data_IF_012265835997
#
_entry.id   IF_012265835997
#
_cell.length_a   1.000
_cell.length_b   1.000
_cell.length_c   1.000
_cell.angle_alpha   90.00
_cell.angle_beta   90.00
_cell.angle_gamma   90.00
#
_symmetry.space_group_name_H-M   'P 1'
#
loop_
_entity.id
_entity.type
_entity.pdbx_description
1 polymer ?
#
# COMPACT_ATOMS: atom_id res chain seq x y z
N UNK A 1 -20.18 -28.98 -35.68
CA UNK A 1 -19.96 -27.58 -35.09
C UNK A 1 -20.04 -27.72 -33.50
N UNK A 2 -20.73 -28.25 -32.99
CA UNK A 2 -21.06 -28.10 -31.39
C UNK A 2 -19.58 -28.13 -31.07
N UNK A 3 -18.67 -28.20 -31.21
CA UNK A 3 -17.59 -28.98 -30.39
C UNK A 3 -16.50 -27.18 -30.60
N UNK A 4 -16.67 -26.80 -31.34
CA UNK A 4 -15.90 -25.40 -31.66
C UNK A 4 -16.57 -24.30 -30.79
N UNK A 5 -18.51 -24.64 -30.85
CA UNK A 5 -18.51 -23.42 -29.90
C UNK A 5 -18.68 -24.03 -28.27
N UNK A 6 -18.69 -25.54 -27.65
CA UNK A 6 -18.34 -25.33 -26.88
C UNK A 6 -16.57 -25.04 -25.92
N UNK A 7 -15.88 -24.97 -27.26
CA UNK A 7 -14.70 -24.58 -26.71
C UNK A 7 -14.40 -23.42 -26.43
N UNK A 8 -15.31 -22.22 -27.42
CA UNK A 8 -15.39 -20.75 -27.65
C UNK A 8 -16.13 -20.70 -25.96
N UNK A 9 -17.05 -21.12 -26.24
CA UNK A 9 -17.95 -21.13 -24.76
C UNK A 9 -16.83 -21.48 -22.74
N UNK A 10 -16.24 -22.29 -23.26
CA UNK A 10 -15.43 -22.71 -22.18
C UNK A 10 -14.22 -21.48 -22.19
N UNK A 11 -13.68 -21.13 -22.86
CA UNK A 11 -12.43 -20.17 -22.75
C UNK A 11 -13.11 -18.59 -22.46
N UNK A 12 -14.35 -17.92 -22.91
CA UNK A 12 -15.03 -17.15 -22.30
C UNK A 12 -15.34 -17.39 -21.18
N UNK A 13 -15.70 -18.84 -20.61
CA UNK A 13 -15.97 -18.19 -18.87
C UNK A 13 -14.98 -18.45 -17.90
N UNK A 14 -13.38 -18.97 -19.00
CA UNK A 14 -12.20 -19.08 -18.28
C UNK A 14 -11.66 -17.13 -17.76
N UNK A 15 -12.35 -16.66 -19.10
CA UNK A 15 -11.56 -15.40 -19.04
C UNK A 15 -12.51 -14.64 -18.17
N UNK A 16 -13.90 -14.61 -17.10
CA UNK A 16 -14.87 -14.04 -16.55
C UNK A 16 -14.23 -14.08 -15.08
N UNK A 17 -13.59 -15.44 -14.85
CA UNK A 17 -12.97 -15.20 -14.22
C UNK A 17 -11.83 -14.40 -13.01
N UNK A 18 -11.06 -13.70 -14.22
CA UNK A 18 -9.39 -13.13 -13.81
C UNK A 18 -10.10 -11.81 -13.15
N UNK A 19 -11.19 -11.19 -13.37
CA UNK A 19 -11.46 -9.87 -12.76
C UNK A 19 -12.08 -10.06 -11.46
N UNK A 20 -11.52 -10.65 -10.58
CA UNK A 20 -11.86 -10.38 -9.04
C UNK A 20 -11.56 -9.34 -8.48
N UNK A 21 -12.27 -8.61 -8.66
CA UNK A 21 -12.10 -7.48 -7.23
C UNK A 21 -11.68 -8.30 -6.08
N UNK A 22 -10.77 -8.06 -4.97
CA UNK A 22 -10.39 -8.69 -3.66
C UNK A 22 -11.97 -8.91 -3.17
N UNK A 23 -12.60 -9.94 -3.25
CA UNK A 23 -13.72 -10.03 -2.49
C UNK A 23 -13.68 -9.99 -0.92
N UNK A 24 -13.74 -8.71 -0.44
CA UNK A 24 -13.27 -8.18 1.20
C UNK A 24 -14.37 -8.87 2.17
N UNK A 25 -15.05 -9.80 1.49
CA UNK A 25 -16.50 -10.43 2.04
C UNK A 25 -15.77 -12.28 3.14
N UNK A 26 -14.25 -12.08 2.24
CA UNK A 26 -14.10 -13.73 2.62
C UNK A 26 -13.01 -13.24 3.85
N UNK A 27 -13.36 -14.26 4.59
CA UNK A 27 -12.13 -14.37 6.13
C UNK A 27 -10.63 -13.96 5.25
N UNK A 28 -9.43 -13.60 5.32
CA UNK A 28 -8.25 -12.93 5.19
C UNK A 28 -7.68 -14.25 5.14
N UNK A 29 -6.61 -14.62 4.53
CA UNK A 29 -5.74 -15.33 5.32
C UNK A 29 -4.83 -15.23 6.15
N UNK A 30 -4.87 -16.23 7.67
CA UNK A 30 -4.84 -16.02 8.67
C UNK A 30 -2.88 -15.76 8.92
N UNK A 31 -3.18 -14.41 9.73
CA UNK A 31 -1.82 -13.92 10.14
C UNK A 31 -1.34 -14.14 11.46
N UNK A 32 -1.67 -15.68 12.03
CA UNK A 32 -1.40 -15.46 13.69
C UNK A 32 -1.83 -14.84 14.44
N UNK A 33 -0.75 -14.30 15.36
CA UNK A 33 -1.51 -13.41 16.59
C UNK A 33 -1.75 -12.23 16.08
N UNK A 34 -1.57 -11.88 15.04
CA UNK A 34 -1.86 -10.17 14.20
C UNK A 34 -3.09 -9.58 14.65
N UNK A 35 -2.76 -8.48 14.62
CA UNK A 35 -4.23 -7.31 14.97
C UNK A 35 -3.89 -6.00 15.01
N UNK A 36 -4.35 -5.68 13.87
CA UNK A 36 -3.89 -4.06 13.21
C UNK A 36 -4.03 -3.14 14.55
N UNK A 37 -3.56 -2.34 15.30
CA UNK A 37 -3.70 -1.30 16.19
C UNK A 37 -4.13 0.04 15.53
N UNK A 38 -2.60 0.70 15.16
CA UNK A 38 -2.41 2.33 14.28
C UNK A 38 -1.75 1.87 13.02
N UNK A 39 -2.39 2.37 12.15
CA UNK A 39 -1.89 2.99 10.90
C UNK A 39 -1.80 4.23 10.59
N UNK A 40 -0.60 4.67 9.89
CA UNK A 40 -0.06 6.17 10.72
C UNK A 40 0.45 6.40 9.12
N UNK A 41 0.02 7.28 8.33
CA UNK A 41 0.88 7.92 6.74
C UNK A 41 1.18 8.97 7.46
N UNK A 42 2.37 9.04 6.61
CA UNK A 42 3.11 10.11 6.43
C UNK A 42 3.57 10.39 5.08
N UNK A 43 2.77 11.96 4.40
CA UNK A 43 3.30 12.55 3.06
C UNK A 43 3.70 13.50 2.87
N UNK A 44 3.66 14.11 3.82
CA UNK A 44 4.65 15.51 3.97
C UNK A 44 5.83 15.81 2.85
N UNK A 45 6.49 14.55 2.82
CA UNK A 45 7.57 15.13 1.93
C UNK A 45 7.30 14.38 0.95
N UNK A 46 6.01 13.80 0.19
CA UNK A 46 5.74 12.99 -0.75
C UNK A 46 6.14 13.93 -2.65
N UNK A 47 6.80 13.78 -3.09
CA UNK A 47 7.45 14.57 -4.03
C UNK A 47 6.77 13.66 -5.51
N UNK A 48 5.97 14.78 -6.07
CA UNK A 48 5.08 14.69 -7.68
C UNK A 48 6.02 14.41 -8.35
N UNK A 49 6.51 13.77 -9.50
CA UNK A 49 7.05 12.90 -10.04
C UNK A 49 6.51 12.93 -11.72
N UNK A 50 7.36 13.53 -12.27
CA UNK A 50 6.78 14.03 -13.44
C UNK A 50 5.82 15.09 -13.68
N UNK A 51 4.57 14.99 -15.29
CA UNK A 51 3.98 15.37 -15.29
C UNK A 51 2.80 14.92 -14.31
N UNK A 52 2.33 15.34 -13.58
CA UNK A 52 1.39 14.80 -12.66
C UNK A 52 -0.02 15.79 -12.27
N UNK A 53 -1.17 15.42 -12.12
CA UNK A 53 -1.97 16.22 -10.94
C UNK A 53 -1.50 16.36 -9.43
N UNK A 54 -1.67 17.63 -8.78
CA UNK A 54 -1.47 17.67 -7.39
C UNK A 54 -1.91 17.19 -6.38
N UNK A 55 -1.74 16.57 -5.39
CA UNK A 55 -2.17 15.93 -4.40
C UNK A 55 -1.58 16.39 -3.29
N UNK A 56 -2.57 16.38 -2.28
CA UNK A 56 -1.58 17.15 -0.84
C UNK A 56 -1.31 16.04 0.28
N UNK A 57 -0.70 16.60 1.18
CA UNK A 57 -0.56 15.27 1.99
C UNK A 57 -1.57 14.47 2.86
N UNK A 58 -2.43 15.29 3.45
CA UNK A 58 -3.71 14.60 4.03
C UNK A 58 -4.28 13.69 2.93
N UNK A 59 -4.46 13.94 1.51
CA UNK A 59 -5.83 13.59 0.47
C UNK A 59 -4.61 11.93 0.41
N UNK A 60 -3.53 12.39 0.49
CA UNK A 60 -2.41 10.48 0.65
C UNK A 60 -3.11 9.92 1.72
N UNK A 61 -2.86 10.88 2.79
CA UNK A 61 -2.45 10.49 4.68
C UNK A 61 -4.31 9.46 5.02
N UNK A 62 -5.20 10.61 4.34
CA UNK A 62 -6.67 10.01 4.42
C UNK A 62 -7.18 8.72 3.76
N UNK A 63 -6.61 8.92 2.94
CA UNK A 63 -7.19 7.33 1.65
C UNK A 63 -6.07 6.03 1.89
N UNK A 64 -4.76 6.29 2.21
CA UNK A 64 -4.07 4.95 2.49
C UNK A 64 -4.42 4.54 4.12
N UNK A 65 -5.07 5.45 5.05
CA UNK A 65 -5.33 4.55 6.23
C UNK A 65 -6.17 4.16 6.21
N UNK A 66 -7.57 4.73 5.41
CA UNK A 66 -8.38 4.26 5.17
C UNK A 66 -8.72 3.11 4.45
N UNK A 67 -7.60 2.75 3.34
CA UNK A 67 -7.82 1.93 2.87
C UNK A 67 -6.93 0.41 3.15
N UNK A 68 -6.11 0.71 3.89
CA UNK A 68 -5.41 0.00 5.46
C UNK A 68 -6.14 -0.40 6.24
N UNK A 69 -6.93 0.43 7.01
CA UNK A 69 -7.56 -0.04 7.80
C UNK A 69 -8.98 -1.08 7.31
N UNK A 70 -9.51 -0.31 5.96
CA UNK A 70 -10.41 -1.39 5.62
C UNK A 70 -10.18 -3.13 5.07
N UNK A 71 -8.77 -3.44 4.68
CA UNK A 71 -8.20 -4.23 4.44
C UNK A 71 -7.07 -5.33 5.52
N UNK A 72 -6.46 -4.44 6.14
CA UNK A 72 -5.85 -5.16 7.29
C UNK A 72 -6.19 -5.20 8.27
N UNK A 73 -7.09 -4.21 8.94
CA UNK A 73 -7.95 -4.20 10.09
C UNK A 73 -8.97 -5.34 10.44
N UNK A 74 -9.15 -6.30 9.50
CA UNK A 74 -9.94 -7.28 9.41
C UNK A 74 -9.43 -8.57 10.14
N UNK A 75 -7.83 -8.33 10.61
CA UNK A 75 -7.16 -9.61 11.41
C UNK A 75 -7.81 -8.98 12.97
N UNK A 76 -7.49 -10.46 13.45
CA UNK A 76 -8.48 -10.75 14.93
C UNK A 76 -7.31 -11.15 15.65
N UNK A 77 -6.01 -11.05 15.62
CA UNK A 77 -5.32 -11.71 16.66
C UNK A 77 -5.12 -11.47 17.88
N UNK A 78 -4.44 -11.71 18.84
CA UNK A 78 -4.42 -11.42 20.16
C UNK A 78 -3.34 -10.24 20.74
N UNK A 79 -2.32 -9.88 19.05
CA UNK A 79 -1.35 -8.93 19.77
C UNK A 79 -1.40 -7.79 18.97
N UNK A 80 -0.84 -6.89 18.94
CA UNK A 80 -1.12 -5.62 18.39
C UNK A 80 -0.10 -5.40 17.82
N UNK A 81 0.10 -4.68 16.57
CA UNK A 81 1.27 -4.66 15.51
C UNK A 81 0.51 -2.92 14.82
N UNK A 82 1.26 -1.90 14.73
CA UNK A 82 1.52 -0.84 14.33
C UNK A 82 1.90 -1.07 12.90
N UNK A 83 1.18 -0.02 11.64
CA UNK A 83 1.93 0.24 10.31
C UNK A 83 2.13 1.45 10.12
N UNK A 84 3.37 1.81 10.22
CA UNK A 84 3.86 2.89 9.42
C UNK A 84 4.24 3.24 8.13
N UNK A 85 3.58 3.88 7.35
CA UNK A 85 3.79 4.10 6.06
C UNK A 85 4.28 6.06 5.21
N UNK A 86 5.21 5.84 5.11
CA UNK A 86 5.99 6.73 4.51
C UNK A 86 5.32 6.77 3.01
N UNK A 87 5.08 8.08 2.36
CA UNK A 87 4.63 7.98 0.84
C UNK A 87 5.82 9.12 0.39
N UNK A 88 7.04 8.73 -0.61
CA UNK A 88 7.92 9.02 -0.73
C UNK A 88 7.55 9.94 -2.20
N UNK A 89 6.89 9.63 -3.43
CA UNK A 89 6.69 9.81 -4.36
C UNK A 89 5.22 9.35 -5.05
N UNK A 90 4.59 10.23 -6.05
CA UNK A 90 3.58 9.93 -6.89
C UNK A 90 3.71 10.34 -8.18
N UNK A 91 2.57 9.53 -8.63
CA UNK A 91 2.59 10.64 -10.41
C UNK A 91 0.92 10.31 -10.42
N UNK A 92 -0.02 11.27 -10.84
CA UNK A 92 -1.36 11.24 -11.17
C UNK A 92 -1.53 11.48 -12.64
N UNK A 93 -2.14 10.95 -13.47
CA UNK A 93 -2.28 10.91 -14.80
C UNK A 93 -3.34 11.91 -15.22
N UNK A 94 -2.78 12.70 -15.99
CA UNK A 94 -3.29 13.81 -16.47
C UNK A 94 -4.68 13.99 -17.41
N UNK A 95 -5.83 14.40 -17.12
CA UNK A 95 -7.00 14.12 -18.33
C UNK A 95 -6.15 14.63 -19.53
N UNK A 96 -6.98 13.41 -20.56
CA UNK A 96 -7.17 14.14 -21.76
C UNK A 96 -5.66 14.01 -22.68
N UNK A 97 -4.99 12.86 -22.03
CA UNK A 97 -3.76 12.42 -22.63
C UNK A 97 -4.19 10.95 -23.32
N UNK A 98 -3.92 10.63 -24.11
CA UNK A 98 -4.21 9.23 -24.92
C UNK A 98 -3.41 8.21 -23.87
N UNK A 99 -3.94 7.03 -23.56
CA UNK A 99 -3.35 6.00 -22.85
C UNK A 99 -2.15 5.62 -23.23
N UNK A 100 -1.76 5.60 -24.19
CA UNK A 100 -0.72 5.34 -25.30
C UNK A 100 0.63 6.44 -25.17
N UNK A 101 0.51 7.84 -24.67
CA UNK A 101 1.27 8.46 -24.09
C UNK A 101 1.63 8.94 -22.98
N UNK A 102 0.54 8.29 -22.15
CA UNK A 102 0.62 8.40 -20.65
C UNK A 102 1.01 7.96 -19.76
N UNK A 103 1.87 8.55 -18.48
CA UNK A 103 2.39 7.57 -17.86
C UNK A 103 1.11 7.60 -16.91
N UNK A 104 1.00 5.80 -16.50
CA UNK A 104 0.11 5.28 -15.65
C UNK A 104 0.21 6.22 -14.16
N UNK A 105 -0.95 6.41 -13.39
CA UNK A 105 -0.31 6.65 -11.77
C UNK A 105 -0.01 5.77 -10.97
N UNK A 106 0.84 6.50 -10.47
CA UNK A 106 2.00 5.74 -10.01
C UNK A 106 2.18 6.36 -8.39
N UNK A 107 2.17 5.32 -7.35
CA UNK A 107 2.62 5.89 -6.16
C UNK A 107 3.74 5.15 -5.62
N UNK A 108 4.62 5.73 -4.86
CA UNK A 108 5.80 4.82 -4.27
C UNK A 108 5.36 5.34 -2.77
N UNK A 109 5.53 3.80 -1.42
CA UNK A 109 5.78 4.08 -0.21
C UNK A 109 6.49 3.44 0.03
N UNK A 110 6.92 3.37 1.60
CA UNK A 110 7.72 2.53 2.29
C UNK A 110 7.21 2.52 3.57
N UNK A 111 7.40 0.77 4.11
CA UNK A 111 6.53 0.76 5.27
C UNK A 111 6.94 -0.24 6.01
N UNK A 112 6.81 0.06 7.42
CA UNK A 112 7.00 -0.40 8.41
C UNK A 112 6.70 -1.10 9.29
N UNK A 113 6.78 -1.75 9.91
CA UNK A 113 5.63 -2.88 10.92
C UNK A 113 6.53 -2.70 12.57
N UNK A 114 5.42 -2.43 13.36
CA UNK A 114 6.52 -2.18 14.81
C UNK A 114 5.21 -3.49 15.77
N UNK A 115 5.93 -4.22 16.19
CA UNK A 115 5.35 -5.01 17.41
C UNK A 115 5.15 -4.31 18.84
N UNK A 116 3.87 -4.17 19.36
CA UNK A 116 3.69 -2.90 20.44
C UNK A 116 4.04 -3.56 21.84
N UNK A 117 3.71 -4.59 21.74
CA UNK A 117 4.65 -5.19 23.12
C UNK A 117 6.09 -5.69 23.34
N UNK A 118 6.58 -5.81 22.29
CA UNK A 118 8.04 -6.03 22.27
C UNK A 118 8.81 -4.65 22.06
N UNK A 119 7.92 -3.85 21.68
CA UNK A 119 8.26 -2.38 21.10
C UNK A 119 9.19 -2.03 20.31
N UNK A 120 9.06 -2.80 19.15
CA UNK A 120 10.58 -3.04 18.21
C UNK A 120 9.99 -2.87 16.52
N UNK A 121 10.41 -2.64 15.76
CA UNK A 121 10.44 -2.84 14.57
C UNK A 121 10.58 -4.50 14.27
N UNK A 122 9.52 -4.84 13.19
CA UNK A 122 9.08 -6.23 12.81
C UNK A 122 10.15 -6.36 12.20
N UNK A 123 9.72 -5.73 10.93
CA UNK A 123 10.73 -6.31 9.56
C UNK A 123 12.45 -5.24 9.62
N UNK A 124 13.74 -5.76 9.82
CA UNK A 124 15.14 -5.31 10.03
C UNK A 124 15.20 -3.99 9.10
N UNK A 125 14.72 -3.92 7.80
CA UNK A 125 14.83 -2.60 6.60
C UNK A 125 13.26 -2.29 6.34
N UNK A 126 12.92 -0.84 5.73
CA UNK A 126 11.24 -0.88 5.66
C UNK A 126 11.04 -1.26 4.04
N UNK A 127 10.13 -1.38 4.05
CA UNK A 127 10.09 -2.16 2.84
C UNK A 127 9.08 -0.93 1.60
N UNK A 128 10.20 -0.90 0.77
CA UNK A 128 9.54 -0.34 -0.74
C UNK A 128 8.58 -0.31 -1.45
N UNK A 129 7.49 -0.50 -1.80
CA UNK A 129 6.64 -0.49 -2.88
C UNK A 129 6.64 0.51 -4.27
N UNK A 130 6.31 -0.01 -4.89
CA UNK A 130 5.94 0.67 -6.60
C UNK A 130 4.39 0.34 -6.96
N UNK A 131 3.53 0.97 -6.93
CA UNK A 131 1.93 0.55 -6.73
C UNK A 131 1.96 1.47 -8.15
N UNK A 132 1.13 0.48 -9.00
CA UNK A 132 0.83 1.08 -9.97
C UNK A 132 -1.11 1.37 -10.01
N UNK A 133 -1.87 1.90 -10.53
CA UNK A 133 -2.82 2.28 -11.08
C UNK A 133 -3.36 0.89 -11.84
N UNK A 134 -4.57 0.29 -11.51
CA UNK A 134 -5.00 -1.10 -12.01
C UNK A 134 -6.06 -0.89 -13.14
N UNK A 135 -5.55 -0.84 -14.29
CA UNK A 135 -6.57 -0.75 -15.24
C UNK A 135 -7.56 -2.14 -15.20
N UNK A 136 -9.23 -1.15 -14.52
CA UNK A 136 -10.35 -2.03 -14.60
C UNK A 136 -10.38 -1.89 -16.49
N UNK A 137 -11.71 -2.84 -16.50
CA UNK A 137 -12.08 -2.89 -17.95
C UNK A 137 -13.06 -1.53 -18.14
N UNK A 138 -13.36 -1.11 -17.48
CA UNK A 138 -14.06 -0.06 -17.58
C UNK A 138 -13.17 1.15 -17.90
N UNK A 139 -11.85 1.16 -17.71
CA UNK A 139 -10.69 2.02 -17.65
C UNK A 139 -10.17 1.77 -18.83
N UNK A 140 -10.21 0.83 -20.01
CA UNK A 140 -10.09 0.54 -21.27
C UNK A 140 -10.35 1.00 -22.06
N UNK A 141 -12.04 1.43 -22.12
CA UNK A 141 -13.20 1.93 -23.22
C UNK A 141 -12.98 3.13 -23.21
N UNK A 142 -12.59 4.02 -22.01
CA UNK A 142 -12.88 5.74 -22.23
C UNK A 142 -12.80 6.56 -21.11
N UNK A 143 -11.71 5.63 -20.03
CA UNK A 143 -11.04 6.81 -18.96
C UNK A 143 -10.04 7.11 -18.74
N UNK A 144 -9.09 7.58 -19.80
CA UNK A 144 -7.74 8.11 -19.47
C UNK A 144 -8.66 9.85 -19.42
N UNK A 145 -10.11 9.65 -20.29
CA UNK A 145 -10.32 10.88 -20.29
C UNK A 145 -10.79 11.28 -18.98
N UNK A 146 -11.71 10.48 -17.98
CA UNK A 146 -12.73 11.18 -17.16
C UNK A 146 -12.44 10.81 -15.43
N UNK A 147 -11.37 10.32 -14.81
CA UNK A 147 -11.15 9.56 -13.69
C UNK A 147 -11.26 11.12 -13.12
N UNK A 148 -11.94 11.04 -12.21
CA UNK A 148 -11.38 12.59 -11.13
C UNK A 148 -10.25 11.57 -10.24
N UNK A 149 -9.01 12.93 -9.94
CA UNK A 149 -8.13 12.86 -9.41
C UNK A 149 -8.21 11.84 -7.93
N UNK A 150 -9.44 12.50 -7.39
CA UNK A 150 -9.74 11.35 -6.42
C UNK A 150 -9.86 10.23 -6.49
N UNK A 151 -10.71 9.47 -7.45
CA UNK A 151 -10.65 7.78 -7.69
C UNK A 151 -9.46 7.40 -8.13
N UNK A 152 -8.49 8.17 -9.33
CA UNK A 152 -6.85 7.93 -8.64
C UNK A 152 -5.93 7.57 -7.75
N UNK A 153 -6.45 8.63 -6.40
CA UNK A 153 -6.20 8.80 -5.25
C UNK A 153 -6.62 7.36 -4.38
N UNK A 154 -7.48 7.26 -4.57
CA UNK A 154 -8.48 6.03 -3.70
C UNK A 154 -7.57 4.43 -4.51
N UNK A 155 -8.08 4.53 -5.77
CA UNK A 155 -7.55 2.95 -6.26
C UNK A 155 -5.95 2.68 -6.10
N UNK A 156 -4.74 3.61 -6.18
CA UNK A 156 -3.34 3.76 -5.73
C UNK A 156 -3.56 3.34 -3.78
N UNK A 157 -4.46 4.09 -2.78
CA UNK A 157 -4.11 3.61 -1.95
C UNK A 157 -4.67 2.23 -1.18
N UNK A 158 -6.47 1.87 -2.12
CA UNK A 158 -6.35 0.60 -1.75
C UNK A 158 -5.22 -0.65 -2.34
N UNK A 159 -4.51 -0.26 -3.88
CA UNK A 159 -3.57 -1.30 -4.58
C UNK A 159 -2.28 -1.27 -3.64
N UNK A 160 -1.91 -0.16 -2.67
CA UNK A 160 -1.19 -0.46 -1.85
C UNK A 160 -1.79 -0.67 -0.72
N UNK A 161 -2.80 -0.74 0.02
CA UNK A 161 -2.90 -1.71 1.43
C UNK A 161 -2.55 -3.42 1.07
N UNK A 162 -3.12 -3.58 -0.38
CA UNK A 162 -3.83 -4.52 -1.12
C UNK A 162 -2.33 -5.50 -0.65
N UNK A 163 -1.04 -4.75 -1.98
CA UNK A 163 0.23 -5.24 -1.64
C UNK A 163 1.08 -4.88 -0.26
N UNK A 164 0.72 -4.19 0.46
CA UNK A 164 1.13 -4.11 1.86
C UNK A 164 0.41 -5.84 2.83
N UNK A 165 -0.94 -6.13 2.80
CA UNK A 165 -1.28 -7.17 3.14
C UNK A 165 -0.92 -8.59 2.59
N UNK A 166 -0.47 -8.63 1.41
CA UNK A 166 -0.47 -9.86 0.55
C UNK A 166 1.40 -9.83 1.24
N UNK A 167 2.16 -8.98 1.41
CA UNK A 167 3.72 -8.92 2.13
C UNK A 167 3.29 -9.34 3.44
N UNK A 168 2.85 -9.21 4.05
CA UNK A 168 2.49 -9.58 5.55
C UNK A 168 2.00 -10.98 5.56
N UNK A 169 1.20 -11.25 4.88
CA UNK A 169 0.96 -12.85 4.34
C UNK A 169 2.18 -13.69 4.36
N UNK A 170 3.13 -13.20 3.36
CA UNK A 170 3.97 -13.81 2.77
C UNK A 170 5.07 -14.40 3.50
N UNK A 171 5.20 -12.82 4.75
CA UNK A 171 5.87 -12.88 6.13
C UNK A 171 4.96 -13.54 7.40
N UNK A 172 4.19 -14.28 7.21
CA UNK A 172 3.57 -14.86 8.61
C UNK A 172 3.87 -15.19 9.95
N UNK A 173 5.26 -15.67 9.64
CA UNK A 173 6.04 -15.99 10.21
C UNK A 173 6.38 -15.04 11.57
N UNK A 174 6.24 -13.55 10.80
CA UNK A 174 6.55 -12.56 12.10
C UNK A 174 5.70 -12.59 13.08
N UNK A 175 4.46 -13.08 12.86
CA UNK A 175 2.94 -12.99 13.75
C UNK A 175 2.85 -14.24 14.36
N UNK A 176 3.80 -15.40 14.57
CA UNK A 176 3.81 -16.66 15.47
C UNK A 176 3.95 -15.83 16.62
N UNK A 177 2.94 -17.16 17.85
CA UNK A 177 3.46 -17.05 19.03
C UNK A 177 5.48 -17.02 19.45
N UNK A 178 6.15 -18.18 18.38
CA UNK A 178 7.36 -18.06 18.59
C UNK A 178 8.02 -16.79 18.72
N UNK A 179 7.91 -16.28 17.55
CA UNK A 179 8.47 -14.81 17.17
C UNK A 179 8.28 -13.66 17.83
N UNK A 180 7.08 -14.06 18.50
CA UNK A 180 6.84 -12.79 19.14
C UNK A 180 7.26 -12.84 20.27
N UNK A 181 7.29 -14.28 21.05
CA UNK A 181 8.31 -14.18 22.45
C UNK A 181 9.88 -14.01 22.28
N UNK A 182 9.79 -14.67 21.17
CA UNK A 182 11.65 -13.90 20.88
C UNK A 182 11.74 -12.33 20.99
N UNK A 183 11.11 -11.89 19.93
CA UNK A 183 11.35 -10.55 20.06
C UNK A 183 10.87 -9.63 21.49
N UNK A 184 10.10 -10.19 22.48
CA UNK A 184 10.10 -9.77 23.40
C UNK A 184 11.03 -9.73 24.60
N UNK A 185 11.82 -10.71 24.37
CA UNK A 185 12.86 -11.10 25.25
C UNK A 185 14.67 -10.04 24.33
N UNK A 186 14.15 -9.34 23.76
CA UNK A 186 15.51 -8.54 22.66
C UNK A 186 15.08 -7.09 23.98
N UNK A 187 16.05 -6.10 24.18
CA UNK A 187 15.25 -5.09 24.72
C UNK A 187 14.93 -3.96 24.11
N UNK A 188 13.83 -3.29 24.04
CA UNK A 188 13.23 -1.89 23.12
C UNK A 188 14.45 -1.52 22.64
N UNK A 189 13.81 -1.17 21.67
CA UNK A 189 14.81 -0.34 20.17
C UNK A 189 14.24 1.17 20.99
N UNK A 190 15.27 1.60 21.77
CA UNK A 190 14.69 3.57 21.97
C UNK A 190 14.52 4.42 20.92
N UNK A 191 13.14 4.65 20.75
CA UNK A 191 13.03 4.85 19.69
C UNK A 191 13.55 6.48 18.88
N UNK A 192 13.15 5.75 17.58
CA UNK A 192 13.78 6.95 16.46
C UNK A 192 14.74 7.30 16.39
N UNK A 193 15.74 6.49 14.98
CA UNK A 193 16.77 7.60 14.59
C UNK A 193 16.81 8.89 15.09
N UNK A 194 17.69 9.56 15.98
CA UNK A 194 17.83 11.52 16.00
C UNK A 194 17.96 11.80 14.61
N UNK A 195 17.18 12.31 14.16
CA UNK A 195 17.11 13.52 12.89
C UNK A 195 18.23 14.10 13.13
N UNK A 196 19.48 14.28 12.27
CA UNK A 196 20.36 14.25 11.85
C UNK A 196 20.22 16.02 12.08
N UNK A 197 20.47 16.71 12.99
CA UNK A 197 19.72 18.18 13.67
C UNK A 197 20.98 18.59 11.79
N UNK A 198 20.25 19.23 11.12
CA UNK A 198 20.42 20.07 10.14
C UNK A 198 22.05 21.15 10.72
N UNK A 199 23.10 20.87 10.06
CA UNK A 199 24.07 21.58 10.70
C UNK A 199 23.86 23.54 10.26
N UNK A 200 22.93 24.12 10.77
CA UNK A 200 23.05 25.44 10.47
C UNK A 200 23.60 25.87 9.37
N UNK A 201 23.28 26.93 8.81
CA UNK A 201 24.47 27.77 7.89
C UNK A 201 25.65 28.06 8.93
N UNK A 202 27.05 27.61 8.49
CA UNK A 202 28.15 28.40 8.98
C UNK A 202 28.01 29.81 8.47
N UNK A 203 27.65 30.77 9.78
CA UNK A 203 27.86 32.33 9.47
C UNK A 203 29.74 32.50 8.60
N UNK A 204 29.69 33.00 7.73
CA UNK A 204 30.57 33.83 7.28
C UNK A 204 30.86 35.24 8.01
N UNK A 205 31.77 34.60 8.53
CA UNK A 205 32.95 35.18 9.71
C UNK A 205 33.90 35.82 8.74
N UNK A 206 34.13 37.05 8.20
CA UNK A 206 35.36 38.42 8.06
C UNK A 206 36.26 37.36 6.77
#
# INVERSE_FOLDING_TARGET
MHLRAAFVALVAALVLGACAAEDLSRPPEPLGEFQLGHNITVARNAKPVGPSRKATAEEWETAIEAAVARNIGRYQGDKLYHIGIGVDAYALALPGVPILLSPKSVLVVTVSVWDDTARRIVNAEPRRFTIFERLAPETVLGSGLTQSRQRQIDNLAANAARHIGNWLVENKAWFSPEAAAARALLPPMDTAPAVPAEAGPADPAD
#
